data_IF_162026792286
#
_entry.id   IF_162026792286
#
_cell.length_a   1.000
_cell.length_b   1.000
_cell.length_c   1.000
_cell.angle_alpha   90.00
_cell.angle_beta   90.00
_cell.angle_gamma   90.00
#
_symmetry.space_group_name_H-M   'P 1'
#
loop_
_entity.id
_entity.type
_entity.pdbx_description
1 polymer ?
#
# COMPACT_ATOMS: atom_id res chain seq x y z
N UNK A 1 -4.55 -5.97 -5.51
CA UNK A 1 -5.71 -6.43 -5.19
C UNK A 1 -5.27 -7.76 -4.52
N UNK A 2 -4.86 -9.00 -5.89
CA UNK A 2 -4.61 -10.37 -5.82
C UNK A 2 -3.63 -10.73 -4.10
N UNK A 3 -2.73 -9.80 -3.80
CA UNK A 3 -2.32 -10.22 -2.41
C UNK A 3 -3.23 -10.09 -1.07
N UNK A 4 -3.94 -9.20 -1.13
CA UNK A 4 -5.39 -9.46 -0.27
C UNK A 4 -6.02 -10.35 -0.25
N UNK A 5 -6.47 -11.05 -0.96
CA UNK A 5 -7.12 -12.12 -1.34
C UNK A 5 -6.29 -13.52 -0.59
N UNK A 6 -5.22 -13.25 -1.28
CA UNK A 6 -4.04 -14.02 -0.93
C UNK A 6 -3.86 -14.20 0.51
N UNK A 7 -4.00 -13.63 1.17
CA UNK A 7 -4.03 -12.96 2.72
C UNK A 7 -4.99 -13.17 3.53
N UNK A 8 -6.38 -13.15 2.69
CA UNK A 8 -7.55 -13.48 3.56
C UNK A 8 -8.03 -14.46 4.48
N UNK A 9 -7.24 -15.85 4.04
CA UNK A 9 -7.13 -17.30 5.20
C UNK A 9 -6.16 -16.83 6.58
N UNK A 10 -5.27 -16.09 6.41
CA UNK A 10 -4.50 -15.80 7.17
C UNK A 10 -4.82 -14.77 8.23
N UNK A 11 -5.81 -13.62 7.94
CA UNK A 11 -6.76 -13.22 8.69
C UNK A 11 -7.69 -13.37 9.38
N UNK A 12 -8.79 -14.61 8.63
CA UNK A 12 -9.85 -15.59 9.21
C UNK A 12 -8.66 -16.66 10.26
N UNK A 13 -7.80 -16.99 9.71
CA UNK A 13 -6.96 -17.56 10.96
C UNK A 13 -6.63 -17.33 12.23
N UNK A 14 -6.45 -15.63 12.29
CA UNK A 14 -6.02 -14.71 13.30
C UNK A 14 -6.96 -14.77 14.28
N UNK A 15 -8.33 -14.55 13.39
CA UNK A 15 -9.42 -14.15 13.87
C UNK A 15 -10.25 -15.69 14.68
N UNK A 16 -9.85 -16.89 14.04
CA UNK A 16 -10.29 -18.04 14.42
C UNK A 16 -9.09 -18.30 16.17
N UNK A 17 -8.14 -17.65 16.23
CA UNK A 17 -7.26 -17.80 17.12
C UNK A 17 -7.49 -16.62 18.51
N UNK A 18 -8.35 -16.18 18.17
CA UNK A 18 -9.08 -15.16 19.28
C UNK A 18 -9.06 -13.74 18.76
N UNK A 19 -7.94 -13.12 18.18
CA UNK A 19 -7.72 -12.07 17.65
C UNK A 19 -8.60 -11.22 16.81
N UNK A 20 -8.56 -10.19 17.44
CA UNK A 20 -9.86 -8.75 16.47
C UNK A 20 -9.19 -9.05 15.36
N UNK A 21 -10.34 -9.38 14.45
CA UNK A 21 -10.00 -9.63 12.21
C UNK A 21 -10.31 -8.64 12.24
N UNK A 22 -10.77 -7.46 12.61
CA UNK A 22 -11.60 -6.67 11.63
C UNK A 22 -10.98 -5.21 11.84
N UNK A 23 -10.21 -4.94 12.41
CA UNK A 23 -8.80 -3.52 12.44
C UNK A 23 -7.83 -4.50 11.34
N UNK A 24 -7.78 -5.86 11.59
CA UNK A 24 -6.52 -6.21 10.68
C UNK A 24 -7.12 -6.28 9.12
N UNK A 25 -8.49 -6.21 8.31
CA UNK A 25 -8.49 -6.46 7.22
C UNK A 25 -8.64 -4.78 6.73
N UNK A 26 -8.21 -3.85 7.63
CA UNK A 26 -8.42 -2.87 7.14
C UNK A 26 -7.37 -2.42 7.37
N UNK A 27 -6.09 -2.62 8.42
CA UNK A 27 -4.54 -2.55 7.75
C UNK A 27 -3.90 -3.44 6.81
N UNK A 28 -4.75 -4.61 6.41
CA UNK A 28 -4.29 -5.07 5.04
C UNK A 28 -4.65 -4.58 3.71
N UNK A 29 -5.63 -3.83 3.49
CA UNK A 29 -6.09 -3.25 2.98
C UNK A 29 -4.91 -2.08 2.70
N UNK A 30 -4.68 -1.12 3.37
CA UNK A 30 -4.16 0.00 3.25
C UNK A 30 -2.66 -0.39 2.98
N UNK A 31 -1.99 -1.57 3.90
CA UNK A 31 -0.79 -1.79 3.54
C UNK A 31 -0.61 -2.36 2.03
N UNK A 32 -1.49 -3.24 1.35
CA UNK A 32 -1.83 -3.68 0.19
C UNK A 32 -1.23 -2.19 -0.81
N UNK A 33 -2.55 -1.48 -0.56
CA UNK A 33 -2.63 -0.38 -1.34
C UNK A 33 -1.41 0.44 -1.37
N UNK A 34 -1.13 1.12 -0.28
CA UNK A 34 0.12 2.19 -0.43
C UNK A 34 1.40 1.95 -0.49
N UNK A 35 1.89 0.08 -0.02
CA UNK A 35 2.61 -0.70 0.18
C UNK A 35 2.86 -0.74 -1.59
N UNK A 36 2.04 -1.09 -2.41
CA UNK A 36 2.32 -1.01 -3.88
C UNK A 36 2.86 0.04 -4.34
N UNK A 37 2.28 0.87 -3.90
CA UNK A 37 3.15 2.39 -4.82
C UNK A 37 4.12 3.06 -4.42
N UNK A 38 5.12 2.63 -4.11
CA UNK A 38 6.45 2.19 -2.95
C UNK A 38 7.40 1.84 -4.32
N UNK A 39 7.03 1.46 -5.29
CA UNK A 39 7.56 0.42 -6.18
C UNK A 39 7.34 1.18 -7.77
N UNK A 40 8.06 1.23 -8.73
CA UNK A 40 7.87 2.12 -10.07
C UNK A 40 6.62 0.92 -10.98
N UNK A 41 6.55 -0.33 -10.69
CA UNK A 41 5.67 -1.97 -11.34
C UNK A 41 4.80 -1.58 -10.30
N UNK A 42 4.30 -1.32 -9.43
CA UNK A 42 3.17 -1.97 -8.25
C UNK A 42 2.07 -1.11 -8.74
N UNK A 43 2.00 0.13 -9.63
CA UNK A 43 0.45 0.82 -9.76
C UNK A 43 0.67 1.24 -11.51
N UNK A 44 0.09 0.76 -12.22
CA UNK A 44 -0.23 1.22 -13.47
C UNK A 44 0.33 2.21 -13.59
N UNK A 45 -0.70 3.44 -12.94
CA UNK A 45 -0.23 5.10 -13.02
C UNK A 45 0.71 5.49 -12.85
N UNK A 46 2.22 5.01 -11.80
CA UNK A 46 3.06 4.89 -12.20
C UNK A 46 4.42 4.84 -13.02
N UNK A 47 4.09 3.49 -13.90
CA UNK A 47 4.34 3.39 -15.13
C UNK A 47 4.16 4.13 -16.38
N UNK A 48 2.39 4.76 -16.34
CA UNK A 48 2.26 5.24 -17.07
C UNK A 48 2.63 6.82 -16.94
N UNK A 49 2.75 7.21 -15.99
CA UNK A 49 3.49 8.70 -15.90
C UNK A 49 5.16 8.83 -16.02
N UNK A 50 5.59 7.57 -15.60
CA UNK A 50 7.25 7.76 -15.80
C UNK A 50 7.45 7.83 -17.41
N UNK A 51 6.83 6.81 -18.12
CA UNK A 51 6.22 6.74 -19.60
C UNK A 51 6.08 8.28 -20.45
N UNK A 52 5.32 9.13 -19.33
CA UNK A 52 4.80 10.39 -20.51
C UNK A 52 6.14 10.48 -19.92
N UNK A 53 7.03 10.96 -18.45
CA UNK A 53 8.16 11.87 -18.55
C UNK A 53 8.95 11.62 -19.43
N UNK A 54 9.24 10.46 -19.91
CA UNK A 54 10.48 9.84 -20.87
C UNK A 54 10.10 10.28 -22.07
N UNK A 55 8.67 10.31 -22.60
CA UNK A 55 7.93 10.71 -23.97
C UNK A 55 8.26 12.22 -23.87
N UNK A 56 8.13 13.50 -22.82
CA UNK A 56 8.34 14.26 -22.98
C UNK A 56 9.60 15.25 -22.47
N UNK A 57 10.24 14.64 -21.81
CA UNK A 57 11.59 15.14 -21.03
C UNK A 57 12.94 14.38 -21.99
N UNK A 58 13.28 12.78 -22.19
CA UNK A 58 13.66 11.86 -22.48
C UNK A 58 14.55 11.76 -21.59
N UNK A 59 13.66 11.98 -19.88
CA UNK A 59 15.03 11.52 -18.73
C UNK A 59 14.36 10.16 -18.65
N UNK A 60 14.94 9.14 -18.38
CA UNK A 60 14.70 7.72 -17.70
C UNK A 60 15.14 8.28 -16.60
N UNK A 61 13.87 7.39 -15.63
CA UNK A 61 13.93 7.24 -14.32
C UNK A 61 13.98 5.79 -14.15
N UNK A 62 15.51 6.15 -13.05
CA UNK A 62 16.11 4.67 -12.80
C UNK A 62 15.14 3.92 -11.63
N UNK A 63 15.07 2.92 -11.37
CA UNK A 63 14.30 2.12 -10.63
C UNK A 63 14.84 2.41 -9.10
N UNK A 64 15.68 2.43 -8.38
CA UNK A 64 16.66 3.14 -7.44
C UNK A 64 16.26 4.68 -6.65
N UNK A 65 15.84 5.58 -8.59
CA UNK A 65 15.87 6.98 -7.94
C UNK A 65 14.39 6.75 -7.81
N UNK A 66 13.55 6.12 -8.43
CA UNK A 66 11.78 5.62 -8.33
C UNK A 66 11.84 5.59 -6.40
N UNK A 67 12.39 4.66 -6.09
CA UNK A 67 11.92 4.08 -4.80
C UNK A 67 12.07 5.41 -3.51
N UNK A 68 13.12 6.32 -3.81
CA UNK A 68 13.29 7.31 -2.92
C UNK A 68 11.72 8.43 -3.08
N UNK A 69 11.39 8.43 -4.38
CA UNK A 69 9.90 8.94 -4.29
C UNK A 69 8.78 8.53 -4.28
N UNK A 70 8.65 6.89 -4.48
CA UNK A 70 7.74 6.22 -4.38
C UNK A 70 7.76 5.72 -3.11
N UNK A 71 8.51 5.72 -2.46
CA UNK A 71 8.84 5.79 -1.07
C UNK A 71 8.04 6.83 -0.06
N UNK A 72 8.28 7.88 0.06
CA UNK A 72 7.92 9.38 0.51
C UNK A 72 6.21 9.16 -0.19
N UNK A 73 5.69 9.09 -1.31
CA UNK A 73 4.53 8.96 -1.89
C UNK A 73 3.69 7.99 -1.21
N UNK A 74 4.09 6.55 -0.90
CA UNK A 74 3.36 5.72 -0.32
C UNK A 74 3.65 5.35 1.27
N UNK A 75 4.67 5.89 1.84
CA UNK A 75 5.25 5.81 3.25
C UNK A 75 3.97 6.97 4.10
N UNK A 76 4.02 8.39 3.18
CA UNK A 76 3.27 9.24 4.24
C UNK A 76 2.02 8.87 4.33
N UNK A 77 0.66 8.63 3.46
CA UNK A 77 -0.23 7.88 3.66
C UNK A 77 -0.26 6.74 4.09
N UNK A 78 0.47 6.16 4.19
CA UNK A 78 0.41 4.58 4.43
C UNK A 78 0.32 5.10 6.58
N UNK A 79 1.19 6.03 6.33
CA UNK A 79 1.38 6.30 7.73
C UNK A 79 0.14 6.91 8.58
N UNK A 80 -0.29 7.72 8.15
CA UNK A 80 -1.54 8.42 8.03
C UNK A 80 -2.80 7.73 8.26
N UNK A 81 -2.81 7.00 7.57
CA UNK A 81 -3.63 5.69 7.18
C UNK A 81 -3.94 4.61 8.61
N UNK A 82 -2.67 4.82 9.22
CA UNK A 82 -2.19 3.69 10.12
C UNK A 82 -2.63 4.48 11.43
N UNK A 83 -2.13 5.83 11.88
CA UNK A 83 -2.56 6.25 12.68
C UNK A 83 -4.38 6.29 12.83
N UNK A 84 -4.99 7.10 11.56
CA UNK A 84 -6.76 7.09 11.76
C UNK A 84 -6.64 5.66 12.21
N UNK A 85 -6.31 4.31 11.74
CA UNK A 85 -6.99 2.69 12.04
C UNK A 85 -6.55 2.96 13.49
N UNK A 86 -5.22 3.36 14.14
CA UNK A 86 -5.67 3.29 15.17
C UNK A 86 -6.54 4.11 16.35
N UNK A 87 -6.39 5.24 15.90
CA UNK A 87 -7.41 6.28 16.73
C UNK A 87 -9.36 5.75 16.73
N UNK A 88 -9.55 4.65 15.63
CA UNK A 88 -10.61 4.32 14.90
C UNK A 88 -10.44 2.70 15.73
N UNK A 89 -9.46 2.41 16.57
CA UNK A 89 -9.75 1.13 16.63
C UNK A 89 -10.99 1.38 18.41
N UNK A 90 -10.80 1.94 18.93
CA UNK A 90 -12.17 1.55 20.02
C UNK A 90 -13.06 2.34 19.68
N UNK A 91 -13.42 2.53 18.22
CA UNK A 91 -14.78 2.62 17.40
C UNK A 91 -15.18 1.31 16.69
N UNK A 92 -14.50 0.67 16.44
CA UNK A 92 -14.54 -0.30 15.81
C UNK A 92 -15.14 -1.66 16.70
N UNK A 93 -16.62 -2.43 16.16
CA UNK A 93 -16.84 -3.41 16.70
C UNK A 93 -16.22 -4.51 17.05
#
# INVERSE_FOLDING_TARGET
MVLVAALIPVVQALGAAGVNNFPMWWALLQGACYGGNITMVGSTANIVALGMLEKRTGYHMTFRKWILVGLVGGLLPLFVAQVLLLVQLPLMP
#
